data_IF_934102873274
#
_entry.id   IF_934102873274
#
_cell.length_a   1.000
_cell.length_b   1.000
_cell.length_c   1.000
_cell.angle_alpha   90.00
_cell.angle_beta   90.00
_cell.angle_gamma   90.00
#
_symmetry.space_group_name_H-M   'P 1'
#
loop_
_entity.id
_entity.type
_entity.pdbx_description
1 polymer ?
#
# COMPACT_ATOMS: atom_id res chain seq x y z
N UNK A 1 0.29 22.39 8.72
CA UNK A 1 -0.01 21.97 6.74
C UNK A 1 -1.38 21.14 7.24
N UNK A 2 -2.24 21.34 5.67
CA UNK A 2 -3.44 20.15 5.97
C UNK A 2 -2.75 19.39 4.97
N UNK A 3 -3.91 18.22 5.38
CA UNK A 3 -3.82 16.82 4.88
C UNK A 3 -4.16 16.95 3.43
N UNK A 4 -3.34 16.48 2.44
CA UNK A 4 -4.19 16.14 0.83
C UNK A 4 -5.19 15.67 1.11
N UNK A 5 -6.29 15.55 0.21
CA UNK A 5 -7.63 15.15 -0.17
C UNK A 5 -7.81 13.73 -0.30
N UNK A 6 -6.81 12.94 -0.51
CA UNK A 6 -6.54 11.67 -0.89
C UNK A 6 -6.28 11.10 0.52
N UNK A 7 -5.84 11.89 1.94
CA UNK A 7 -5.70 11.45 3.27
C UNK A 7 -6.70 11.97 4.23
N UNK A 8 -7.19 13.19 3.50
CA UNK A 8 -7.76 13.67 4.69
C UNK A 8 -9.32 12.74 5.29
N UNK A 9 -9.93 11.94 4.44
CA UNK A 9 -10.95 11.95 4.52
C UNK A 9 -10.76 9.64 5.14
N UNK A 10 -9.84 9.17 4.95
CA UNK A 10 -9.67 7.98 4.30
C UNK A 10 -8.35 7.50 5.62
N UNK A 11 -7.77 8.40 6.36
CA UNK A 11 -7.42 7.75 7.84
C UNK A 11 -7.78 7.64 8.53
N UNK A 12 -7.64 7.41 9.98
CA UNK A 12 -8.16 7.13 11.37
C UNK A 12 -7.38 7.65 12.04
N UNK A 13 -6.01 7.67 11.84
CA UNK A 13 -5.23 8.57 12.46
C UNK A 13 -4.09 8.61 11.64
N UNK A 14 -3.42 10.18 11.33
CA UNK A 14 -2.51 10.39 10.78
C UNK A 14 -1.13 9.91 10.44
N UNK A 15 -1.19 8.42 10.09
CA UNK A 15 0.29 7.33 10.31
C UNK A 15 0.01 6.67 9.16
N UNK A 16 1.81 6.23 8.94
CA UNK A 16 2.19 5.55 7.52
C UNK A 16 2.74 4.55 8.62
N UNK A 17 2.51 3.19 8.01
CA UNK A 17 3.12 1.95 8.42
C UNK A 17 4.35 1.65 7.67
N UNK A 18 5.27 1.95 8.15
CA UNK A 18 6.73 1.95 7.54
C UNK A 18 7.45 1.16 6.94
N UNK A 19 7.45 0.81 5.63
CA UNK A 19 7.42 -0.38 4.70
C UNK A 19 8.85 -1.24 5.33
N UNK A 20 8.70 -2.40 5.51
CA UNK A 20 10.26 -3.28 5.92
C UNK A 20 10.22 -4.37 5.28
N UNK A 21 11.34 -4.48 5.04
CA UNK A 21 12.28 -5.32 3.80
C UNK A 21 11.86 -6.42 4.65
N UNK A 22 11.61 -7.92 3.31
CA UNK A 22 10.60 -9.22 4.38
C UNK A 22 9.57 -9.01 4.98
N UNK A 23 9.12 -8.23 5.87
CA UNK A 23 7.86 -7.94 6.23
C UNK A 23 7.09 -7.80 5.90
N UNK A 24 6.63 -6.26 5.24
CA UNK A 24 5.60 -5.87 4.77
C UNK A 24 5.21 -6.81 3.18
N UNK A 25 4.18 -7.66 3.30
CA UNK A 25 3.48 -8.20 2.64
C UNK A 25 1.91 -7.99 2.27
N UNK A 26 1.08 -8.13 0.99
CA UNK A 26 -0.14 -7.80 0.87
C UNK A 26 -1.18 -7.73 2.31
N UNK A 27 -0.89 -9.14 2.86
CA UNK A 27 -1.91 -9.28 3.81
C UNK A 27 -1.44 -8.16 4.91
N UNK A 28 -0.49 -7.47 5.24
CA UNK A 28 -0.13 -6.64 6.22
C UNK A 28 -0.53 -5.28 5.89
N UNK A 29 -0.40 -4.92 4.67
CA UNK A 29 -0.85 -3.64 4.36
C UNK A 29 -2.22 -3.92 3.30
N UNK A 30 -2.79 -4.94 3.47
CA UNK A 30 -4.40 -4.95 3.66
C UNK A 30 -5.09 -4.04 5.02
N UNK A 31 -4.54 -5.07 5.86
CA UNK A 31 -4.61 -5.14 7.49
C UNK A 31 -4.49 -3.75 7.70
N UNK A 32 -2.99 -2.72 7.26
CA UNK A 32 -3.21 -1.23 7.66
C UNK A 32 -4.45 -0.74 6.98
N UNK A 33 -4.36 -0.48 5.99
CA UNK A 33 -5.04 -0.09 4.94
C UNK A 33 -6.82 0.06 5.62
N UNK A 34 -7.10 -1.40 5.96
CA UNK A 34 -8.87 -1.12 6.28
C UNK A 34 -8.59 -0.90 7.98
N UNK A 35 -7.39 -1.07 8.73
CA UNK A 35 -7.57 -0.04 10.10
C UNK A 35 -7.68 1.68 9.57
N UNK A 36 -7.70 2.20 8.59
CA UNK A 36 -7.45 3.30 8.75
C UNK A 36 -6.36 3.92 8.67
N UNK A 37 -4.95 3.40 8.54
CA UNK A 37 -3.68 3.70 7.95
C UNK A 37 -3.03 3.20 7.17
N UNK A 38 -2.12 4.29 6.34
CA UNK A 38 -1.39 4.08 5.32
C UNK A 38 -0.56 3.16 5.13
N UNK A 39 -0.98 1.49 4.56
CA UNK A 39 0.19 0.35 4.68
C UNK A 39 0.94 0.97 3.33
N UNK A 40 2.32 0.16 3.45
CA UNK A 40 3.08 0.65 2.56
C UNK A 40 4.02 -0.88 2.62
N UNK A 41 4.55 -1.75 1.59
CA UNK A 41 5.44 -2.66 1.32
C UNK A 41 6.89 -2.03 0.09
N UNK A 42 8.06 -2.04 0.56
CA UNK A 42 8.94 -2.44 -0.49
C UNK A 42 8.72 -2.90 -1.96
N UNK A 43 9.10 -2.24 -2.93
CA UNK A 43 8.76 -3.14 -4.44
C UNK A 43 9.86 -4.29 -4.59
N UNK A 44 10.55 -3.92 -3.86
CA UNK A 44 11.90 -4.92 -3.76
C UNK A 44 11.42 -6.72 -3.00
N UNK A 45 10.42 -6.54 -2.36
CA UNK A 45 9.64 -7.74 -1.54
C UNK A 45 8.60 -8.40 -2.54
N UNK A 46 8.24 -7.63 -3.95
CA UNK A 46 7.48 -8.69 -4.54
C UNK A 46 8.59 -9.40 -5.67
N UNK A 47 8.79 -11.18 -5.33
CA UNK A 47 10.29 -11.59 -6.08
C UNK A 47 9.22 -13.12 -6.60
N UNK A 48 9.28 -13.03 -7.71
CA UNK A 48 10.55 -12.26 -8.15
C UNK A 48 9.54 -10.92 -9.24
N UNK A 49 9.99 -10.33 -9.78
CA UNK A 49 9.59 -8.73 -10.05
C UNK A 49 8.40 -8.45 -10.91
N UNK A 50 7.92 -9.44 -11.52
CA UNK A 50 6.87 -9.39 -12.07
C UNK A 50 5.58 -9.98 -11.09
N UNK A 51 5.90 -10.41 -9.95
CA UNK A 51 4.65 -10.26 -8.71
C UNK A 51 4.18 -8.71 -8.36
N UNK A 52 4.88 -8.10 -8.62
CA UNK A 52 4.98 -6.79 -8.01
C UNK A 52 3.55 -6.42 -8.71
N UNK A 53 3.17 -6.96 -9.98
CA UNK A 53 1.72 -6.38 -10.44
C UNK A 53 0.73 -6.89 -9.69
N UNK A 54 0.64 -8.75 -9.59
CA UNK A 54 0.04 -9.00 -8.87
C UNK A 54 -0.26 -8.94 -7.56
N UNK A 55 1.12 -8.30 -7.03
CA UNK A 55 0.35 -7.66 -5.41
C UNK A 55 -0.61 -6.41 -5.74
N UNK A 56 0.09 -5.44 -6.50
CA UNK A 56 -0.78 -4.41 -6.92
C UNK A 56 -2.20 -4.62 -7.90
N UNK A 57 -2.65 -5.42 -8.21
CA UNK A 57 -3.99 -6.19 -8.35
C UNK A 57 -4.65 -6.58 -7.26
N UNK A 58 -3.92 -7.63 -6.28
CA UNK A 58 -4.26 -8.22 -4.88
C UNK A 58 -4.84 -7.23 -4.62
N UNK A 59 -3.87 -6.35 -4.24
CA UNK A 59 -4.64 -5.16 -2.81
C UNK A 59 -5.44 -3.69 -3.63
N UNK A 60 -5.18 -3.49 -4.49
CA UNK A 60 -6.28 -2.34 -5.38
C UNK A 60 -7.99 -3.43 -5.53
N UNK A 61 -7.94 -4.52 -5.92
CA UNK A 61 -9.60 -5.35 -5.56
C UNK A 61 -9.98 -5.57 -4.44
N UNK A 62 -9.23 -6.14 -3.26
CA UNK A 62 -9.23 -6.49 -2.40
C UNK A 62 -9.60 -4.74 -1.71
N UNK A 63 -9.14 -3.90 -1.63
CA UNK A 63 -9.45 -2.69 -0.67
C UNK A 63 -11.01 -1.81 -1.92
N UNK A 64 -10.82 -2.33 -2.98
CA UNK A 64 -12.11 -1.79 -3.99
C UNK A 64 -12.93 -2.95 -3.44
N UNK A 65 -13.28 -4.05 -3.16
CA UNK A 65 -14.38 -4.58 -2.21
C UNK A 65 -14.75 -4.40 -1.37
N UNK A 66 -13.61 -3.72 -0.22
CA UNK A 66 -13.65 -3.29 0.98
C UNK A 66 -14.61 -2.38 1.18
N UNK A 67 -14.23 -1.39 0.14
CA UNK A 67 -14.91 0.19 0.12
C UNK A 67 -16.12 0.19 -0.05
N UNK A 68 -16.41 -0.91 -1.26
CA UNK A 68 -17.99 -1.51 -1.33
C UNK A 68 -18.81 -1.82 -0.78
N UNK A 69 -18.33 -2.65 0.07
CA UNK A 69 -18.91 -2.76 1.68
C UNK A 69 -18.88 -2.18 2.72
N UNK A 70 -18.28 -1.20 2.76
CA UNK A 70 -18.16 -0.21 4.03
C UNK A 70 -18.04 1.15 3.67
N UNK A 71 -19.56 1.56 3.23
CA UNK A 71 -19.48 2.85 1.98
C UNK A 71 -18.99 4.24 3.23
N UNK A 72 -19.39 3.73 4.44
CA UNK A 72 -19.10 4.85 5.57
C UNK A 72 -17.86 4.94 6.12
N UNK A 73 -17.05 3.89 5.59
CA UNK A 73 -15.85 3.94 6.41
C UNK A 73 -14.45 3.45 5.48
N UNK A 74 -14.74 3.64 4.34
CA UNK A 74 -13.66 2.78 3.35
C UNK A 74 -11.85 2.78 3.85
N UNK A 75 -11.79 1.93 3.27
CA UNK A 75 -9.64 1.69 3.31
C UNK A 75 -9.28 3.15 3.43
N UNK A 76 -8.30 3.41 4.24
CA UNK A 76 -6.73 4.31 3.65
C UNK A 76 -5.93 3.60 2.36
N UNK A 77 -5.35 4.86 2.02
CA UNK A 77 -4.63 4.24 1.06
C UNK A 77 -3.24 2.94 1.16
N UNK A 78 -3.00 2.57 -0.14
CA UNK A 78 -1.49 2.00 0.04
C UNK A 78 -0.54 2.67 -0.42
N UNK A 79 0.72 2.54 -0.10
CA UNK A 79 1.64 3.28 -0.58
C UNK A 79 3.03 2.10 -1.15
N UNK A 80 3.88 1.95 -1.71
CA UNK A 80 4.76 1.81 -2.37
C UNK A 80 5.99 2.29 -2.49
N UNK A 81 7.51 1.47 -1.29
CA UNK A 81 8.71 2.27 -1.34
C UNK A 81 9.69 1.34 -2.64
N UNK A 82 10.21 2.43 -3.61
CA UNK A 82 10.73 2.31 -4.70
C UNK A 82 12.40 2.86 -4.18
N UNK A 83 13.36 1.85 -4.54
CA UNK A 83 14.63 1.52 -4.01
C UNK A 83 15.14 2.51 -5.66
N UNK A 84 16.02 3.83 -5.12
CA UNK A 84 16.35 4.40 -6.57
C UNK A 84 17.80 4.14 -6.71
N UNK A 85 18.42 3.18 -5.67
CA UNK A 85 19.86 3.05 -6.61
C UNK A 85 20.13 2.33 -7.34
N UNK A 86 21.38 3.11 -7.78
CA UNK A 86 21.64 2.53 -9.65
C UNK A 86 21.71 1.72 -9.64
N UNK A 87 22.26 0.41 -8.98
CA UNK A 87 22.37 -0.79 -8.73
C UNK A 87 21.23 -1.69 -9.12
N UNK A 88 19.71 -1.29 -8.38
CA UNK A 88 18.28 -1.41 -9.28
C UNK A 88 18.00 -1.56 -10.20
N UNK A 89 17.72 -2.34 -11.21
CA UNK A 89 17.83 -2.72 -12.51
C UNK A 89 16.23 -2.88 -12.23
N UNK A 90 15.62 -2.66 -11.24
CA UNK A 90 14.41 -3.39 -11.65
C UNK A 90 13.61 -2.52 -11.72
N UNK A 91 13.92 -1.27 -11.60
CA UNK A 91 13.20 0.22 -11.55
C UNK A 91 12.95 0.86 -12.57
N UNK A 92 14.17 0.35 -13.73
CA UNK A 92 13.72 0.87 -15.00
C UNK A 92 12.79 0.15 -15.94
N UNK A 93 12.25 -1.18 -15.57
CA UNK A 93 11.59 -1.50 -15.74
C UNK A 93 9.72 -1.40 -15.18
#
# INVERSE_FOLDING_TARGET
>A
MALPDILKHKLRIPVVGAPLFIISHPPLVLAQCKAGVVGSFPALNARPQEQLDEWLAEITETLAAHDAANPDRPAAPFAVNQIVHKSNGRLEQ
#
